data_IF_045826179622
#
_entry.id   IF_045826179622
#
_cell.length_a   1.000
_cell.length_b   1.000
_cell.length_c   1.000
_cell.angle_alpha   90.00
_cell.angle_beta   90.00
_cell.angle_gamma   90.00
#
_symmetry.space_group_name_H-M   'P 1'
#
loop_
_entity.id
_entity.type
_entity.pdbx_description
1 polymer ?
#
# COMPACT_ATOMS: atom_id res chain seq x y z
N UNK A 1 1.86 8.76 -7.36
CA UNK A 1 0.91 7.70 -6.71
C UNK A 1 0.29 6.89 -8.39
N UNK A 2 0.16 5.15 -7.98
CA UNK A 2 -0.26 4.41 -8.58
C UNK A 2 -1.63 4.02 -7.56
N UNK A 3 -2.83 4.17 -9.17
CA UNK A 3 -3.55 4.16 -8.54
C UNK A 3 -4.59 2.91 -8.21
N UNK A 4 -5.71 2.73 -7.88
CA UNK A 4 -6.58 1.69 -8.03
C UNK A 4 -7.36 1.12 -8.92
N UNK A 5 -7.68 -0.01 -9.47
CA UNK A 5 -8.25 0.02 -10.45
C UNK A 5 -8.69 -1.83 -10.44
N UNK A 6 -9.97 -2.02 -11.73
CA UNK A 6 -10.07 -3.02 -11.65
C UNK A 6 -8.88 -4.34 -12.04
N UNK A 7 -9.08 -5.39 -11.27
CA UNK A 7 -8.30 -6.72 -12.49
C UNK A 7 -6.65 -7.29 -11.46
N UNK A 8 -5.91 -7.93 -11.49
CA UNK A 8 -4.63 -7.92 -11.20
C UNK A 8 -3.82 -6.93 -12.15
N UNK A 9 -2.49 -7.26 -10.83
CA UNK A 9 -1.52 -6.26 -11.61
C UNK A 9 -0.97 -6.67 -13.06
N UNK A 10 -0.80 -7.87 -13.82
CA UNK A 10 -0.54 -7.90 -14.96
C UNK A 10 -1.79 -6.84 -15.55
N UNK A 11 -2.80 -7.06 -15.70
CA UNK A 11 -4.09 -6.46 -16.33
C UNK A 11 -3.94 -4.59 -15.93
N UNK A 12 -3.08 -4.35 -15.19
CA UNK A 12 -2.57 -2.31 -14.78
C UNK A 12 -2.30 -2.05 -15.98
N UNK A 13 -2.08 -2.07 -17.15
CA UNK A 13 -1.32 -1.18 -18.53
C UNK A 13 0.40 -1.48 -18.01
N UNK A 14 0.53 0.25 -17.82
CA UNK A 14 1.80 0.18 -17.42
C UNK A 14 2.27 -0.07 -16.00
N UNK A 15 1.27 0.26 -15.25
CA UNK A 15 1.25 0.61 -13.88
C UNK A 15 3.01 -0.05 -13.46
N UNK A 16 3.12 -1.39 -13.48
CA UNK A 16 4.75 -2.45 -13.30
C UNK A 16 5.72 -1.76 -13.46
N UNK A 17 5.68 -1.37 -15.32
CA UNK A 17 6.97 -0.88 -15.64
C UNK A 17 6.89 0.35 -14.86
N UNK A 18 6.40 1.08 -14.69
CA UNK A 18 6.21 2.11 -14.12
C UNK A 18 7.38 2.66 -12.58
N UNK A 19 6.80 1.60 -12.05
CA UNK A 19 7.15 1.35 -10.62
C UNK A 19 8.80 0.52 -10.36
N UNK A 20 8.65 -0.36 -11.13
CA UNK A 20 10.27 -0.68 -11.91
C UNK A 20 11.45 0.51 -12.29
N UNK A 21 11.17 0.93 -13.38
CA UNK A 21 11.69 2.35 -13.63
C UNK A 21 11.98 3.45 -12.68
N UNK A 22 10.98 3.99 -11.84
CA UNK A 22 11.10 4.87 -11.00
C UNK A 22 10.92 4.84 -9.80
N UNK A 23 10.99 3.66 -9.24
CA UNK A 23 11.23 3.28 -7.61
C UNK A 23 12.48 4.00 -7.15
N UNK A 24 13.36 3.91 -8.33
CA UNK A 24 15.28 4.41 -7.44
C UNK A 24 15.09 5.80 -7.97
N UNK A 25 13.68 6.51 -8.06
CA UNK A 25 14.44 7.53 -8.48
C UNK A 25 13.18 8.75 -7.63
N UNK A 26 12.16 8.49 -7.64
CA UNK A 26 11.13 9.35 -7.27
C UNK A 26 10.15 8.31 -6.10
N UNK A 27 9.65 9.26 -5.23
CA UNK A 27 9.03 8.61 -4.43
C UNK A 27 7.52 8.27 -4.69
N UNK A 28 6.96 6.85 -4.51
CA UNK A 28 5.95 6.09 -5.10
C UNK A 28 5.27 6.15 -3.82
N UNK A 29 3.64 6.02 -3.90
CA UNK A 29 2.56 5.56 -3.50
C UNK A 29 1.62 5.17 -4.07
N UNK A 30 1.56 3.45 -4.08
CA UNK A 30 0.74 2.62 -4.34
C UNK A 30 -0.29 2.20 -4.06
N UNK A 31 -1.91 2.48 -4.11
CA UNK A 31 -3.12 2.27 -3.61
C UNK A 31 -3.98 1.07 -4.30
N UNK A 32 -4.50 0.30 -3.83
CA UNK A 32 -4.96 -0.56 -4.05
C UNK A 32 -4.62 -1.80 -4.77
N UNK A 33 -4.59 -1.68 -6.07
CA UNK A 33 -4.40 -1.99 -7.29
C UNK A 33 -2.84 -1.98 -7.45
N UNK A 34 -2.29 -0.71 -7.20
CA UNK A 34 -0.58 -0.09 -7.58
C UNK A 34 -0.11 -0.59 -5.95
N UNK A 35 -1.02 -0.89 -4.78
CA UNK A 35 -0.21 -1.59 -3.96
C UNK A 35 0.50 -2.83 -4.09
N UNK A 36 -0.36 -3.68 -4.90
CA UNK A 36 -0.85 -5.24 -5.75
C UNK A 36 0.29 -5.32 -6.78
N UNK A 37 0.70 -3.99 -7.19
CA UNK A 37 1.68 -3.99 -8.41
C UNK A 37 3.10 -3.35 -7.85
N UNK A 38 3.14 -3.33 -6.66
CA UNK A 38 4.74 -3.06 -6.32
C UNK A 38 4.70 -4.08 -5.50
N UNK A 39 4.32 -5.04 -4.89
CA UNK A 39 4.37 -6.42 -4.12
C UNK A 39 4.86 -7.18 -5.30
N UNK A 40 4.28 -7.50 -6.47
CA UNK A 40 4.80 -8.47 -7.67
C UNK A 40 6.11 -7.58 -8.46
N UNK A 41 6.31 -6.35 -8.80
CA UNK A 41 7.36 -5.71 -9.03
C UNK A 41 8.95 -6.46 -8.42
N UNK A 42 8.52 -5.94 -7.00
CA UNK A 42 9.62 -6.96 -5.65
C UNK A 42 9.53 -8.73 -5.77
N UNK A 43 9.32 -9.27 -6.03
CA UNK A 43 8.96 -10.52 -6.26
C UNK A 43 8.11 -11.36 -5.47
N UNK A 44 7.13 -10.48 -4.98
CA UNK A 44 6.18 -11.03 -4.14
C UNK A 44 5.10 -11.54 -5.13
N UNK A 45 4.15 -12.08 -4.63
CA UNK A 45 2.48 -12.64 -4.51
C UNK A 45 1.57 -12.19 -4.06
N UNK A 46 0.54 -12.17 -5.36
CA UNK A 46 -0.81 -11.58 -5.02
C UNK A 46 -1.82 -13.02 -5.07
N UNK A 47 -2.38 -12.88 -4.24
CA UNK A 47 -3.60 -14.15 -3.73
C UNK A 47 -5.13 -13.74 -3.08
N UNK A 48 -5.98 -14.52 -3.49
CA UNK A 48 -7.32 -14.17 -2.62
C UNK A 48 -7.51 -13.55 -1.13
N UNK A 49 -8.01 -12.42 -0.69
CA UNK A 49 -7.66 -12.13 0.35
C UNK A 49 -8.82 -13.40 1.12
N UNK A 50 -8.61 -13.37 2.33
CA UNK A 50 -9.14 -14.25 3.29
C UNK A 50 -10.57 -14.34 3.27
N UNK A 51 -11.04 -13.12 2.97
CA UNK A 51 -12.45 -12.44 2.92
C UNK A 51 -13.00 -11.72 1.85
N UNK A 52 -13.88 -11.86 1.08
CA UNK A 52 -14.40 -11.03 0.30
C UNK A 52 -14.75 -9.15 0.99
N UNK A 53 -13.70 -8.27 0.35
CA UNK A 53 -14.18 -6.66 1.01
C UNK A 53 -14.39 -6.04 0.20
N UNK A 54 -16.00 -5.64 -0.02
CA UNK A 54 -16.30 -4.67 -0.77
C UNK A 54 -17.11 -3.33 0.30
N UNK A 55 -16.52 -2.16 0.23
CA UNK A 55 -17.25 -1.11 0.92
C UNK A 55 -17.84 -1.71 2.43
N UNK A 56 -16.54 -2.39 2.86
CA UNK A 56 -16.11 -2.55 4.51
C UNK A 56 -15.42 -1.96 4.61
N UNK A 57 -14.92 -1.91 6.45
CA UNK A 57 -14.17 -1.59 7.35
C UNK A 57 -13.20 -2.52 8.05
N UNK A 58 -12.01 -2.35 8.50
CA UNK A 58 -11.14 -2.90 9.51
C UNK A 58 -10.25 -2.34 10.46
N UNK A 59 -10.19 -2.56 11.29
CA UNK A 59 -9.16 -1.83 12.29
C UNK A 59 -7.93 -2.81 11.98
N UNK A 60 -7.09 -2.11 11.68
CA UNK A 60 -5.64 -2.22 10.91
C UNK A 60 -4.44 -1.50 12.33
N UNK A 61 -3.45 -2.67 12.15
CA UNK A 61 -2.29 -1.57 13.33
C UNK A 61 -1.31 -1.87 12.38
N UNK A 62 -0.25 0.10 12.32
CA UNK A 62 0.83 0.01 11.81
C UNK A 62 2.22 0.33 12.61
N UNK A 63 3.20 0.67 11.73
CA UNK A 63 4.41 0.77 12.34
C UNK A 63 4.62 2.36 13.20
N UNK A 64 3.68 3.14 12.82
CA UNK A 64 4.18 4.62 12.89
C UNK A 64 5.30 4.88 11.94
N UNK A 65 5.64 4.80 11.20
CA UNK A 65 6.71 5.45 10.61
C UNK A 65 6.53 5.99 9.17
N UNK A 66 7.23 6.33 8.95
CA UNK A 66 6.52 7.44 7.47
C UNK A 66 5.54 8.06 7.06
N UNK A 67 4.39 7.22 5.86
CA UNK A 67 3.48 7.83 5.79
C UNK A 67 2.08 7.36 6.93
N UNK A 68 2.61 6.81 7.96
CA UNK A 68 2.17 6.40 8.84
C UNK A 68 2.09 7.18 10.32
N UNK A 69 3.08 8.00 9.95
CA UNK A 69 3.67 9.04 11.15
C UNK A 69 2.58 10.12 11.66
N UNK A 70 2.56 9.72 13.63
CA UNK A 70 1.84 10.80 14.06
C UNK A 70 0.14 10.24 13.80
N UNK A 71 0.02 8.96 13.19
CA UNK A 71 -1.67 8.51 12.61
C UNK A 71 -1.91 7.62 13.91
N UNK A 72 -3.24 7.55 14.44
CA UNK A 72 -3.68 6.60 15.52
C UNK A 72 -2.98 4.95 15.19
N UNK A 73 -3.01 4.54 16.17
CA UNK A 73 -3.23 2.62 15.68
C UNK A 73 -3.85 2.05 17.22
N UNK A 74 -4.61 0.76 16.81
CA UNK A 74 -5.20 0.71 15.51
C UNK A 74 -5.84 1.71 14.80
N UNK A 75 -6.23 2.05 13.40
CA UNK A 75 -7.19 2.81 12.59
C UNK A 75 -7.75 2.15 11.82
N UNK A 76 -9.05 2.74 11.29
CA UNK A 76 -10.08 2.49 10.47
C UNK A 76 -10.10 2.52 9.20
N UNK A 77 -9.81 1.76 8.18
CA UNK A 77 -10.17 1.63 6.95
C UNK A 77 -11.08 1.26 6.24
N UNK A 78 -11.05 2.29 4.92
CA UNK A 78 -12.12 1.27 4.22
C UNK A 78 -11.18 0.40 3.20
N UNK A 79 -12.08 -0.25 2.83
CA UNK A 79 -11.61 -1.83 1.88
C UNK A 79 -12.35 -2.54 0.74
N UNK A 80 -11.73 -2.40 -0.15
CA UNK A 80 -12.72 -2.64 -1.62
C UNK A 80 -12.05 -3.74 -2.51
N UNK A 81 -11.55 -4.59 -1.84
CA UNK A 81 -10.24 -5.60 -2.86
C UNK A 81 -10.56 -7.45 -2.38
N UNK A 82 -10.87 -7.93 -3.15
CA UNK A 82 -10.99 -9.30 -3.52
C UNK A 82 -9.36 -10.11 -3.50
N UNK A 83 -8.54 -9.41 -3.61
CA UNK A 83 -7.00 -9.96 -3.82
C UNK A 83 -6.57 -9.41 -2.46
N UNK A 84 -5.12 -9.88 -2.07
CA UNK A 84 -4.42 -9.33 -1.10
C UNK A 84 -2.72 -10.31 -1.52
N UNK A 85 -1.79 -9.06 -0.46
CA UNK A 85 -0.44 -10.08 -0.51
C UNK A 85 -0.09 -11.14 0.09
N UNK A 86 -0.15 -12.40 -0.54
CA UNK A 86 0.78 -13.30 0.19
C UNK A 86 1.83 -13.66 1.16
N UNK A 87 1.72 -13.95 2.51
CA UNK A 87 2.43 -13.61 3.35
C UNK A 87 3.45 -14.94 3.15
N UNK A 88 3.38 -16.13 2.17
CA UNK A 88 4.73 -16.82 1.63
C UNK A 88 5.54 -16.45 0.48
N UNK A 89 6.73 -16.62 0.50
CA UNK A 89 7.12 -15.72 -0.06
C UNK A 89 7.43 -14.33 -0.28
N UNK A 90 7.12 -13.35 0.92
CA UNK A 90 7.30 -12.05 0.97
C UNK A 90 9.01 -11.55 0.50
N UNK A 91 9.08 -10.93 -0.63
CA UNK A 91 10.18 -10.07 -1.18
C UNK A 91 11.02 -9.49 0.09
N UNK A 92 12.06 -9.81 0.28
CA UNK A 92 13.14 -9.44 0.95
C UNK A 92 13.30 -8.00 1.21
N UNK A 93 12.89 -7.13 -0.05
CA UNK A 93 13.38 -6.19 -0.13
C UNK A 93 12.09 -5.26 0.64
N UNK A 94 11.28 -5.82 0.82
CA UNK A 94 10.06 -5.14 1.13
C UNK A 94 9.28 -5.41 2.49
N UNK A 95 9.17 -4.48 3.76
CA UNK A 95 8.93 -4.32 4.75
C UNK A 95 7.45 -4.36 5.22
N UNK A 96 7.07 -5.40 5.64
CA UNK A 96 5.26 -5.17 5.92
C UNK A 96 4.85 -4.22 7.27
N UNK A 97 4.21 -2.89 6.62
CA UNK A 97 4.17 -1.95 7.78
C UNK A 97 2.83 -1.78 8.33
N UNK A 98 2.00 -2.30 7.77
CA UNK A 98 0.26 -2.39 8.67
C UNK A 98 -0.52 -3.89 8.41
N UNK A 99 -0.79 -4.73 9.25
CA UNK A 99 -1.42 -5.78 9.15
C UNK A 99 -2.78 -5.40 9.79
N UNK A 100 -4.06 -5.71 9.74
CA UNK A 100 -5.59 -6.22 10.29
C UNK A 100 -5.22 -7.16 11.26
N UNK A 101 -6.31 -7.30 11.97
CA UNK A 101 -5.90 -7.65 13.45
C UNK A 101 -6.13 -8.93 13.17
N UNK A 102 -6.78 -9.82 11.82
CA UNK A 102 -6.77 -10.76 11.39
C UNK A 102 -5.32 -11.50 10.82
N UNK A 103 -4.43 -10.53 10.37
CA UNK A 103 -3.15 -10.94 10.33
C UNK A 103 -2.88 -10.52 8.49
N UNK A 104 -4.11 -10.03 7.68
CA UNK A 104 -3.97 -9.70 6.55
C UNK A 104 -2.99 -8.35 5.73
N UNK A 105 -2.03 -8.70 5.12
CA UNK A 105 -1.17 -7.58 4.63
C UNK A 105 -1.96 -6.28 4.53
N UNK A 106 -1.84 -5.29 5.02
CA UNK A 106 -2.45 -3.66 4.37
C UNK A 106 -1.67 -3.17 4.06
N UNK A 107 -0.39 -2.59 4.20
CA UNK A 107 0.65 -1.69 3.66
C UNK A 107 1.86 -2.38 3.98
N UNK A 108 2.69 -1.61 2.72
CA UNK A 108 4.39 -2.21 2.82
C UNK A 108 5.12 -1.08 2.11
N UNK A 109 6.63 -1.19 2.73
CA UNK A 109 7.41 -0.10 2.46
C UNK A 109 8.62 -0.84 2.12
N UNK A 110 9.34 -0.26 0.87
CA UNK A 110 10.94 -0.79 0.63
C UNK A 110 12.06 -0.43 1.30
N UNK A 111 12.83 -1.36 1.60
CA UNK A 111 13.82 -0.73 2.84
C UNK A 111 14.15 0.32 2.44
N UNK A 112 14.89 0.33 0.47
CA UNK A 112 15.69 1.56 0.57
C UNK A 112 15.26 2.50 -0.50
N UNK A 113 14.31 2.23 -1.59
CA UNK A 113 13.31 3.54 -1.85
C UNK A 113 12.33 4.17 -1.79
N UNK A 114 12.31 5.45 -1.58
CA UNK A 114 10.47 5.50 -1.00
C UNK A 114 9.21 5.44 -2.06
N UNK A 115 9.45 4.00 -1.59
CA UNK A 115 8.18 3.09 -2.23
C UNK A 115 7.22 2.37 -1.00
N UNK A 116 6.06 2.64 -1.33
CA UNK A 116 4.96 2.47 0.12
C UNK A 116 4.18 2.13 -0.98
N UNK A 117 3.09 0.86 -0.14
CA UNK A 117 1.71 0.71 -0.81
C UNK A 117 1.10 0.64 0.24
N UNK A 118 -0.53 0.47 -0.12
CA UNK A 118 -1.69 0.57 0.94
C UNK A 118 -2.65 0.00 0.21
N UNK A 119 -3.01 -1.41 0.77
CA UNK A 119 -4.14 -2.39 0.38
C UNK A 119 -5.50 -1.51 0.45
N UNK A 120 -5.75 -0.69 1.44
CA UNK A 120 -6.67 0.39 1.62
C UNK A 120 -6.78 1.73 1.11
N UNK A 121 -8.04 2.45 0.61
CA UNK A 121 -8.01 3.06 0.22
C UNK A 121 -8.24 4.74 1.15
N UNK A 122 -6.96 5.54 1.17
CA UNK A 122 -6.84 6.58 2.18
C UNK A 122 -8.27 7.86 1.54
N UNK A 123 -8.08 7.67 0.44
CA UNK A 123 -9.46 8.68 -0.17
C UNK A 123 -10.91 8.54 0.31
N UNK A 124 -10.93 7.45 0.79
CA UNK A 124 -12.44 6.84 1.44
C UNK A 124 -12.80 7.77 2.30
N UNK A 125 -13.91 8.01 2.93
CA UNK A 125 -14.50 8.71 3.66
C UNK A 125 -14.34 7.25 5.01
N UNK A 126 -14.39 6.20 4.25
CA UNK A 126 -14.34 5.49 5.86
C UNK A 126 -13.27 4.62 5.90
N UNK A 127 -12.06 5.74 5.55
CA UNK A 127 -10.78 5.64 6.00
C UNK A 127 -10.68 6.97 6.83
N UNK A 128 -10.41 6.44 8.32
CA UNK A 128 -10.33 7.82 9.28
C UNK A 128 -9.43 8.56 9.82
N UNK A 129 -7.99 8.72 9.18
CA UNK A 129 -6.93 9.11 9.03
C UNK A 129 -6.44 9.58 7.05
N UNK A 130 -7.13 9.01 6.65
CA UNK A 130 -6.39 9.04 4.64
C UNK A 130 -5.98 10.34 4.35
N UNK A 131 -6.50 11.44 5.09
CA UNK A 131 -6.38 12.98 4.64
C UNK A 131 -5.01 12.79 4.75
N UNK A 132 -4.19 12.83 6.42
CA UNK A 132 -3.24 12.46 7.27
C UNK A 132 -2.38 11.97 6.60
N UNK A 133 -2.60 11.05 5.90
CA UNK A 133 -1.47 9.69 5.55
C UNK A 133 -1.19 10.44 3.98
N UNK A 134 -2.15 11.00 3.48
CA UNK A 134 -1.59 11.10 1.64
C UNK A 134 -0.94 12.33 1.96
N UNK A 135 -0.89 13.43 3.33
CA UNK A 135 0.09 14.64 3.67
C UNK A 135 1.24 14.52 4.01
N UNK A 136 1.66 13.17 4.82
CA UNK A 136 2.70 12.50 4.99
C UNK A 136 3.44 12.15 3.69
N UNK A 137 2.69 11.30 2.92
CA UNK A 137 3.78 10.89 1.80
C UNK A 137 3.97 12.05 0.90
N UNK A 138 2.87 13.02 0.91
CA UNK A 138 3.55 14.55 -0.35
C UNK A 138 4.49 15.23 0.72
N UNK A 139 4.78 15.31 2.08
CA UNK A 139 5.92 15.48 2.60
C UNK A 139 7.04 14.87 2.21
N UNK A 140 7.30 13.81 1.74
CA UNK A 140 8.39 12.68 1.37
C UNK A 140 8.87 13.37 0.55
N UNK A 141 7.24 13.68 -0.56
CA UNK A 141 8.24 14.38 -2.08
C UNK A 141 9.09 15.57 -2.08
N UNK A 142 8.48 16.41 -0.94
CA UNK A 142 9.03 17.91 -0.61
C UNK A 142 10.17 17.86 -0.19
N UNK A 143 10.64 16.51 0.36
CA UNK A 143 12.00 16.56 1.26
C UNK A 143 13.13 16.06 -0.26
N UNK A 144 12.77 15.65 -0.86
CA UNK A 144 13.89 15.40 -2.23
C UNK A 144 14.18 16.53 -3.33
N UNK A 145 13.44 17.65 -3.23
CA UNK A 145 13.53 18.54 -3.49
C UNK A 145 14.84 19.83 -3.48
N UNK A 146 15.48 19.17 -2.43
CA UNK A 146 16.25 20.19 -1.62
C UNK A 146 17.73 19.37 -1.90
#
# INVERSE_FOLDING_TARGET
VVSPGPGRPIDAGISMSIIESFAPVIPILGVCLGHQCIIEVFGGEITYAKQLMHGKTSEMAHDEQTIFKDLETPMIVGRYHSLSASEDHFPEELTVSAKTMSGEIMAVRHNVYDTEGVQFHPESIMTSEGMQLMANFLDTTNRRKV
#
